data_IF_991373275490
#
_entry.id   IF_991373275490
#
_cell.length_a   1.000
_cell.length_b   1.000
_cell.length_c   1.000
_cell.angle_alpha   90.00
_cell.angle_beta   90.00
_cell.angle_gamma   90.00
#
_symmetry.space_group_name_H-M   'P 1'
#
loop_
_entity.id
_entity.type
_entity.pdbx_description
1 polymer ?
#
# COMPACT_ATOMS: atom_id res chain seq x y z
N UNK A 1 12.22 24.98 14.49
CA UNK A 1 12.60 25.14 13.10
C UNK A 1 12.69 24.14 12.61
N UNK A 2 11.54 23.33 11.93
CA UNK A 2 11.68 22.02 11.55
C UNK A 2 12.56 22.08 9.85
N UNK A 3 13.33 20.85 9.74
CA UNK A 3 14.17 21.27 8.79
C UNK A 3 12.93 19.91 7.44
N UNK A 4 13.25 20.78 6.26
CA UNK A 4 12.26 20.08 5.23
C UNK A 4 13.12 18.66 4.93
N UNK A 5 12.57 17.16 5.15
CA UNK A 5 13.25 16.24 4.86
C UNK A 5 13.80 16.02 3.33
N UNK A 6 14.77 16.00 2.93
CA UNK A 6 14.99 16.34 1.77
C UNK A 6 14.33 15.12 0.81
N UNK A 7 13.46 15.61 -0.59
CA UNK A 7 13.67 15.01 -1.30
C UNK A 7 14.73 14.17 -2.16
N UNK A 8 14.77 13.66 -3.10
CA UNK A 8 15.62 12.88 -3.86
C UNK A 8 16.39 13.97 -5.20
N UNK A 9 17.27 14.49 -5.31
CA UNK A 9 17.55 15.61 -6.31
C UNK A 9 16.92 14.70 -7.92
N UNK A 10 15.88 15.12 -8.38
CA UNK A 10 15.38 14.62 -9.56
C UNK A 10 14.29 13.80 -9.96
N UNK A 11 13.65 13.45 -8.34
CA UNK A 11 12.47 12.33 -8.70
C UNK A 11 10.87 13.34 -8.62
N UNK A 12 10.27 13.11 -9.44
CA UNK A 12 8.70 14.01 -9.40
C UNK A 12 8.28 13.10 -8.16
N UNK A 13 7.81 14.38 -6.70
CA UNK A 13 7.39 13.82 -5.88
C UNK A 13 5.68 13.95 -6.28
N UNK A 14 5.04 12.26 -5.99
CA UNK A 14 3.36 12.01 -6.28
C UNK A 14 3.00 12.41 -4.95
N UNK A 15 2.98 11.73 -4.16
CA UNK A 15 2.40 11.84 -2.94
C UNK A 15 2.94 13.03 -2.15
N UNK A 16 2.44 14.09 -1.23
CA UNK A 16 2.91 14.64 0.14
C UNK A 16 1.77 14.93 0.88
N UNK A 17 2.43 15.07 1.85
CA UNK A 17 1.42 14.94 2.98
C UNK A 17 1.99 16.33 4.32
N UNK A 18 1.32 17.20 4.24
CA UNK A 18 1.26 18.54 5.02
C UNK A 18 0.47 18.66 6.14
N UNK A 19 0.98 19.05 7.09
CA UNK A 19 0.53 19.21 8.69
C UNK A 19 0.00 18.50 9.25
N UNK A 20 -0.24 17.03 9.05
CA UNK A 20 -1.23 15.97 8.75
C UNK A 20 -1.28 15.61 10.57
N UNK A 21 -2.71 15.91 11.00
CA UNK A 21 -2.76 15.64 12.75
C UNK A 21 -3.25 14.52 12.60
N UNK A 22 -3.74 13.11 13.75
CA UNK A 22 -5.00 12.73 13.89
C UNK A 22 -4.54 11.84 15.52
N UNK A 23 -6.27 12.03 16.16
CA UNK A 23 -6.32 12.05 17.49
C UNK A 23 -7.22 10.46 17.10
N UNK A 24 -7.38 9.81 18.28
CA UNK A 24 -8.10 8.80 18.48
C UNK A 24 -8.40 9.16 19.88
N UNK A 25 -9.60 9.35 20.44
CA UNK A 25 -10.24 9.95 21.96
C UNK A 25 -9.14 10.90 22.57
N UNK A 26 -8.30 10.73 23.60
CA UNK A 26 -7.38 11.79 24.06
C UNK A 26 -5.83 11.30 23.63
N UNK A 27 -5.98 10.49 22.91
CA UNK A 27 -4.57 9.70 22.26
C UNK A 27 -4.00 10.77 20.80
N UNK A 28 -3.27 11.41 21.29
CA UNK A 28 -2.09 12.22 19.71
C UNK A 28 -2.14 10.99 18.69
N UNK A 29 -2.36 9.99 17.49
CA UNK A 29 -1.40 9.19 17.05
C UNK A 29 -0.42 9.68 16.10
N UNK A 30 -0.67 10.97 15.79
CA UNK A 30 0.69 12.05 14.98
C UNK A 30 -0.15 13.34 15.06
N UNK A 31 1.01 14.16 15.19
CA UNK A 31 0.75 15.39 15.58
C UNK A 31 1.93 16.24 14.09
N UNK A 32 1.72 17.68 13.07
CA UNK A 32 1.86 17.85 12.51
C UNK A 32 3.05 16.98 11.27
N UNK A 33 2.25 15.80 11.04
CA UNK A 33 3.31 15.40 10.39
C UNK A 33 3.30 15.64 8.67
N UNK A 34 4.55 15.81 8.31
CA UNK A 34 4.88 15.83 6.96
C UNK A 34 5.98 15.21 6.05
N UNK A 35 5.58 14.43 5.06
CA UNK A 35 6.45 13.61 4.19
C UNK A 35 6.20 14.16 2.95
N UNK A 36 7.12 12.91 2.15
CA UNK A 36 6.64 12.93 0.70
C UNK A 36 7.04 11.72 0.15
N UNK A 37 6.33 11.53 -0.84
CA UNK A 37 6.84 10.07 -1.82
C UNK A 37 7.05 10.32 -3.27
N UNK A 38 8.42 9.89 -3.87
CA UNK A 38 8.03 10.25 -4.78
C UNK A 38 7.63 9.34 -5.76
N UNK A 39 7.04 9.36 -7.47
CA UNK A 39 7.24 8.39 -8.34
C UNK A 39 7.80 7.52 -8.30
N UNK A 40 7.40 6.11 -7.91
CA UNK A 40 8.45 4.65 -8.60
C UNK A 40 8.96 4.70 -7.00
N UNK A 41 8.98 5.16 -5.99
CA UNK A 41 9.54 4.98 -4.69
C UNK A 41 8.84 4.02 -4.13
N UNK A 42 9.43 3.31 -3.24
CA UNK A 42 9.31 2.35 -1.84
C UNK A 42 9.77 3.12 -0.63
N UNK A 43 8.59 3.69 0.09
CA UNK A 43 8.94 4.52 1.36
C UNK A 43 8.12 3.04 2.28
N UNK A 44 8.61 3.19 3.46
CA UNK A 44 8.62 2.28 4.46
C UNK A 44 8.24 3.26 5.77
N UNK A 45 6.74 2.66 6.57
CA UNK A 45 6.53 3.12 7.90
C UNK A 45 6.69 2.31 8.70
N UNK A 46 7.43 2.90 9.79
CA UNK A 46 7.82 2.14 10.93
C UNK A 46 7.23 2.54 11.99
N UNK A 47 7.93 1.80 13.12
CA UNK A 47 7.40 2.49 14.47
C UNK A 47 6.79 1.59 15.51
N UNK A 48 6.36 1.68 16.51
CA UNK A 48 5.74 0.52 17.73
C UNK A 48 4.02 0.08 17.42
N UNK A 49 3.87 -0.70 17.81
CA UNK A 49 2.47 -0.95 17.68
C UNK A 49 1.40 0.01 18.52
N UNK A 50 0.56 0.21 17.84
CA UNK A 50 -0.77 1.19 17.91
C UNK A 50 -0.02 3.17 17.83
N UNK A 51 1.24 3.23 17.31
CA UNK A 51 1.37 4.23 16.26
C UNK A 51 1.00 5.52 16.09
N UNK A 52 0.12 4.47 15.34
CA UNK A 52 -0.92 5.43 14.25
C UNK A 52 -0.63 4.80 13.06
N UNK A 53 0.35 3.56 12.23
CA UNK A 53 0.65 3.34 11.24
C UNK A 53 -0.59 2.89 10.50
N UNK A 54 -1.11 2.31 10.89
CA UNK A 54 -2.37 1.96 9.91
C UNK A 54 -3.33 2.69 10.10
N UNK A 55 -3.65 3.84 10.62
CA UNK A 55 -4.19 4.97 10.75
C UNK A 55 -4.09 5.66 9.73
N UNK A 56 -2.47 6.16 9.62
CA UNK A 56 -1.94 7.04 8.18
C UNK A 56 -2.23 6.76 6.98
N UNK A 57 -2.36 5.05 6.92
CA UNK A 57 -2.43 4.76 5.64
C UNK A 57 -4.11 4.84 5.41
N UNK A 58 -5.15 4.82 6.30
CA UNK A 58 -6.90 4.88 6.50
C UNK A 58 -6.98 6.79 5.84
N UNK A 59 -6.14 7.67 6.66
CA UNK A 59 -6.34 8.57 6.15
C UNK A 59 -5.78 9.38 4.16
N UNK A 60 -4.74 8.27 4.00
CA UNK A 60 -3.87 8.66 2.87
C UNK A 60 -5.32 8.25 1.81
N UNK A 61 -5.67 6.75 2.21
CA UNK A 61 -7.29 6.09 1.37
C UNK A 61 -8.69 7.17 2.23
N UNK A 62 -8.77 7.92 1.92
CA UNK A 62 -9.48 8.20 2.89
C UNK A 62 -11.09 7.41 3.50
N UNK A 63 -10.31 6.33 4.07
CA UNK A 63 -11.55 5.47 5.13
C UNK A 63 -11.24 6.20 6.28
N UNK A 64 -10.74 6.84 6.82
CA UNK A 64 -10.56 8.03 8.31
C UNK A 64 -10.44 9.43 7.18
N UNK A 65 -10.98 10.49 8.09
CA UNK A 65 -10.56 11.49 8.11
C UNK A 65 -9.63 11.92 8.49
N UNK A 66 -8.33 13.02 8.72
CA UNK A 66 -7.49 13.52 9.12
C UNK A 66 -8.23 15.00 10.08
N UNK A 67 -7.68 15.12 11.28
CA UNK A 67 -8.27 16.18 11.73
C UNK A 67 -7.73 17.34 11.54
N UNK A 68 -6.55 17.45 11.09
CA UNK A 68 -5.61 18.57 10.37
C UNK A 68 -4.71 18.00 9.61
N UNK A 69 -4.99 19.17 8.71
CA UNK A 69 -3.42 18.97 7.79
C UNK A 69 -3.94 18.90 6.55
N UNK A 70 -3.31 18.91 5.73
CA UNK A 70 -3.57 18.29 3.85
C UNK A 70 -2.57 16.98 3.18
N UNK A 71 -3.51 16.34 2.22
CA UNK A 71 -2.99 15.46 1.15
C UNK A 71 -2.68 15.94 -0.01
N UNK A 72 -1.70 15.81 -0.91
CA UNK A 72 -1.69 16.03 -2.43
C UNK A 72 -1.20 15.12 -3.23
N UNK A 73 -2.30 14.78 -4.05
CA UNK A 73 -1.70 14.00 -4.78
C UNK A 73 -1.53 14.11 -6.23
N UNK A 74 -0.27 13.71 -7.08
CA UNK A 74 -0.26 14.56 -8.07
C UNK A 74 -0.14 16.30 -8.13
N UNK A 75 -0.16 16.56 -7.05
CA UNK A 75 -0.43 18.43 -7.37
C UNK A 75 -1.81 18.59 -6.90
N UNK A 76 -2.57 18.03 -6.42
CA UNK A 76 -4.46 17.85 -6.77
C UNK A 76 -4.41 17.41 -5.05
N UNK A 77 -4.91 18.53 -4.06
CA UNK A 77 -5.70 18.52 -3.00
C UNK A 77 -6.68 17.10 -2.97
N UNK A 78 -6.52 16.19 -2.25
CA UNK A 78 -7.03 15.26 -2.37
C UNK A 78 -8.07 15.12 -0.17
N UNK A 79 -7.63 16.01 0.34
CA UNK A 79 -8.37 16.39 1.68
C UNK A 79 -9.73 16.37 1.51
N UNK A 80 -10.44 15.10 2.05
CA UNK A 80 -12.03 15.08 2.18
C UNK A 80 -12.50 14.75 1.21
N UNK A 81 -11.55 14.60 -0.02
CA UNK A 81 -12.27 14.11 -1.75
C UNK A 81 -13.17 12.59 -1.18
N UNK A 82 -14.25 12.80 -2.00
CA UNK A 82 -15.02 11.34 -2.49
C UNK A 82 -13.95 9.89 -2.12
N UNK A 83 -14.56 9.40 -1.22
CA UNK A 83 -13.64 8.07 -0.58
C UNK A 83 -13.69 7.15 -2.49
N UNK A 84 -14.72 6.26 -2.75
CA UNK A 84 -14.52 6.02 -3.72
C UNK A 84 -13.87 5.97 -4.72
N UNK A 85 -13.83 7.52 -4.93
CA UNK A 85 -12.67 8.12 -6.25
C UNK A 85 -11.69 8.03 -5.24
N UNK A 86 -11.42 8.21 -4.67
CA UNK A 86 -9.74 8.20 -4.18
C UNK A 86 -9.45 6.89 -4.05
N UNK A 87 -10.30 6.32 -3.58
CA UNK A 87 -9.72 4.37 -3.33
C UNK A 87 -9.48 3.51 -4.43
N UNK A 88 -9.68 4.36 -5.60
CA UNK A 88 -9.28 3.70 -6.88
C UNK A 88 -7.90 4.41 -7.55
N UNK A 89 -7.72 5.09 -6.55
CA UNK A 89 -6.02 5.68 -7.15
C UNK A 89 -4.99 6.27 -5.72
N UNK A 90 -5.62 5.55 -4.68
CA UNK A 90 -4.97 5.08 -3.11
C UNK A 90 -5.62 3.92 -3.26
N UNK A 91 -4.94 2.89 -3.46
CA UNK A 91 -5.38 1.23 -2.82
C UNK A 91 -4.81 0.95 -1.98
N UNK A 92 -5.39 0.28 -0.79
CA UNK A 92 -5.17 -0.36 0.55
C UNK A 92 -5.15 -2.02 0.51
N UNK A 93 -3.92 -2.27 0.75
CA UNK A 93 -3.97 -4.12 1.08
C UNK A 93 -3.70 -4.30 2.76
N UNK A 94 -4.71 -4.72 3.02
CA UNK A 94 -4.78 -5.00 4.67
C UNK A 94 -3.50 -6.54 4.86
N UNK A 95 -3.25 -6.10 6.43
CA UNK A 95 -2.79 -7.27 6.68
C UNK A 95 -3.48 -8.72 6.72
N UNK A 96 -4.38 -8.93 6.62
CA UNK A 96 -5.48 -10.04 6.27
C UNK A 96 -5.95 -9.83 4.95
N UNK A 97 -5.46 -10.84 3.97
CA UNK A 97 -6.03 -10.80 2.63
C UNK A 97 -7.45 -11.31 2.70
N UNK A 98 -7.79 -10.26 2.37
CA UNK A 98 -9.87 -10.95 1.56
C UNK A 98 -9.81 -10.94 0.75
N UNK A 99 -10.41 -12.42 0.66
CA UNK A 99 -10.79 -13.30 -0.79
C UNK A 99 -12.46 -13.53 -0.49
N UNK A 100 -12.52 -13.39 -1.75
CA UNK A 100 -14.25 -13.24 -2.09
C UNK A 100 -14.38 -14.40 -2.43
N UNK A 101 -15.79 -15.40 -2.51
CA UNK A 101 -16.30 -16.53 -3.05
C UNK A 101 -15.92 -16.87 -4.12
N UNK A 102 -15.54 -17.62 -4.59
CA UNK A 102 -15.45 -17.90 -6.11
C UNK A 102 -13.68 -18.07 -6.24
N UNK A 103 -13.85 -18.38 -8.06
CA UNK A 103 -12.28 -18.10 -8.55
C UNK A 103 -11.27 -17.32 -8.31
N UNK A 104 -10.12 -17.31 -8.32
CA UNK A 104 -8.93 -16.44 -8.40
C UNK A 104 -9.44 -15.09 -9.56
N UNK A 105 -10.13 -15.88 -10.63
CA UNK A 105 -10.57 -14.71 -11.83
C UNK A 105 -11.85 -14.24 -11.28
N UNK A 106 -12.35 -14.79 -10.21
CA UNK A 106 -13.61 -13.65 -10.13
C UNK A 106 -13.14 -12.62 -9.10
N UNK A 107 -12.06 -13.07 -8.59
CA UNK A 107 -11.67 -12.47 -7.27
C UNK A 107 -10.52 -11.27 -8.01
N UNK A 108 -9.95 -11.08 -9.35
CA UNK A 108 -9.24 -10.05 -10.06
C UNK A 108 -10.04 -9.70 -10.94
N UNK A 109 -11.49 -10.18 -11.71
CA UNK A 109 -12.46 -9.18 -12.31
C UNK A 109 -13.35 -8.24 -11.41
N UNK A 110 -13.67 -8.06 -10.37
CA UNK A 110 -14.55 -7.90 -9.00
C UNK A 110 -13.49 -7.10 -7.94
N UNK A 111 -12.46 -5.95 -8.65
CA UNK A 111 -11.94 -5.48 -7.18
C UNK A 111 -13.19 -4.44 -6.56
N UNK A 112 -12.96 -4.92 -5.64
CA UNK A 112 -13.66 -3.96 -4.03
C UNK A 112 -14.92 -3.42 -4.40
N UNK A 113 -15.60 -3.68 -5.60
CA UNK A 113 -17.08 -3.50 -5.83
C UNK A 113 -17.24 -2.46 -7.57
N UNK A 114 -16.25 -2.32 -8.09
CA UNK A 114 -16.00 -1.94 -9.43
C UNK A 114 -15.56 -3.25 -10.43
N UNK A 115 -16.30 -3.57 -11.46
CA UNK A 115 -16.08 -4.53 -12.62
C UNK A 115 -15.20 -3.74 -13.15
N UNK A 116 -13.93 -4.35 -12.87
CA UNK A 116 -13.01 -4.44 -14.49
C UNK A 116 -13.97 -5.53 -15.20
N UNK A 117 -13.95 -4.86 -16.72
CA UNK A 117 -13.98 -5.67 -17.63
C UNK A 117 -13.68 -7.12 -17.37
N UNK A 118 -14.89 -7.81 -17.66
CA UNK A 118 -15.07 -9.51 -17.59
C UNK A 118 -14.19 -9.82 -18.37
N UNK A 119 -14.48 -9.18 -19.85
CA UNK A 119 -13.92 -9.74 -21.47
C UNK A 119 -12.15 -9.46 -21.37
N UNK A 120 -11.76 -9.50 -20.35
CA UNK A 120 -9.82 -9.75 -20.90
C UNK A 120 -10.02 -10.53 -21.12
N UNK A 121 -8.43 -10.88 -22.72
CA UNK A 121 -8.17 -12.04 -23.26
C UNK A 121 -7.19 -12.91 -22.06
N UNK A 122 -7.37 -13.66 -22.39
CA UNK A 122 -6.46 -15.23 -21.42
C UNK A 122 -5.12 -14.21 -21.01
N UNK A 123 -3.97 -14.05 -22.17
CA UNK A 123 -3.24 -13.48 -21.77
C UNK A 123 -2.75 -12.36 -20.47
N UNK A 124 -4.05 -11.50 -20.46
CA UNK A 124 -4.35 -10.44 -19.58
C UNK A 124 -4.48 -10.82 -18.17
N UNK A 125 -4.89 -12.06 -18.21
CA UNK A 125 -5.21 -12.83 -17.31
C UNK A 125 -3.90 -13.41 -16.50
N UNK A 126 -3.17 -13.98 -17.62
CA UNK A 126 -2.15 -14.85 -17.03
C UNK A 126 -1.19 -13.64 -16.60
N UNK A 127 -0.90 -12.70 -17.10
CA UNK A 127 0.07 -11.72 -17.16
C UNK A 127 -0.23 -11.07 -15.48
N UNK A 128 -1.59 -10.78 -15.21
CA UNK A 128 -1.33 -10.39 -13.66
C UNK A 128 -1.54 -11.20 -12.86
N UNK A 129 -1.36 -12.49 -12.83
CA UNK A 129 -0.79 -13.63 -11.81
C UNK A 129 0.89 -13.96 -11.79
N UNK A 130 0.89 -13.02 -13.19
CA UNK A 130 2.64 -13.37 -13.28
C UNK A 130 3.33 -12.20 -12.75
N UNK A 131 2.54 -11.00 -12.40
CA UNK A 131 3.08 -9.75 -12.27
C UNK A 131 3.18 -10.04 -10.52
N UNK A 132 2.26 -10.96 -9.87
CA UNK A 132 2.45 -10.98 -8.69
C UNK A 132 3.03 -12.47 -7.96
N UNK A 133 3.26 -13.32 -9.12
CA UNK A 133 4.01 -14.47 -8.79
C UNK A 133 3.36 -15.77 -8.69
N UNK A 134 2.12 -15.73 -9.21
CA UNK A 134 0.85 -17.00 -9.16
C UNK A 134 0.99 -17.54 -10.33
N UNK A 135 0.60 -18.88 -10.04
CA UNK A 135 0.62 -19.56 -11.51
C UNK A 135 -0.77 -19.38 -12.25
N UNK A 136 -0.47 -18.65 -13.53
CA UNK A 136 -1.37 -18.94 -14.62
C UNK A 136 -2.65 -19.74 -14.74
N UNK A 137 -1.84 -21.25 -14.27
CA UNK A 137 -2.73 -22.50 -14.49
C UNK A 137 -3.82 -22.13 -13.16
N UNK A 138 -3.28 -21.20 -12.04
CA UNK A 138 -4.61 -21.02 -11.34
C UNK A 138 -5.91 -20.09 -11.42
N UNK A 139 -5.80 -19.85 -12.89
CA UNK A 139 -6.98 -18.99 -12.85
C UNK A 139 -8.42 -19.20 -12.39
N UNK A 140 -8.44 -20.58 -12.95
CA UNK A 140 -9.83 -21.05 -12.73
C UNK A 140 -10.10 -21.67 -11.00
N UNK A 141 -8.71 -21.94 -10.30
CA UNK A 141 -8.61 -22.51 -8.83
C UNK A 141 -9.80 -21.58 -8.35
N UNK A 142 -10.13 -22.22 -6.83
CA UNK A 142 -11.08 -21.88 -6.00
C UNK A 142 -10.08 -20.90 -5.37
N UNK A 143 -10.46 -19.81 -4.93
CA UNK A 143 -9.43 -18.73 -4.57
C UNK A 143 -9.50 -19.28 -2.40
N UNK A 144 -10.30 -19.74 -2.50
CA UNK A 144 -11.28 -20.24 -0.90
C UNK A 144 -9.35 -21.54 -0.40
N UNK A 145 -9.05 -22.16 -1.26
CA UNK A 145 -7.85 -23.13 -0.91
C UNK A 145 -6.54 -22.59 -1.33
N UNK A 146 -6.22 -21.47 -1.43
CA UNK A 146 -4.75 -20.32 -1.65
C UNK A 146 -4.49 -20.72 0.01
N UNK A 147 -2.85 -20.76 -0.23
CA UNK A 147 -2.27 -20.47 0.96
C UNK A 147 -2.11 -19.23 1.92
N UNK A 148 -1.92 -18.77 2.79
CA UNK A 148 -1.74 -17.82 3.13
C UNK A 148 -0.87 -16.30 2.27
N UNK A 149 0.27 -17.01 1.62
CA UNK A 149 0.68 -16.15 0.86
C UNK A 149 0.42 -15.63 -0.52
N UNK A 150 0.23 -16.90 -1.43
CA UNK A 150 -1.02 -16.82 -2.49
C UNK A 150 -2.21 -15.98 -2.04
N UNK A 151 -3.09 -15.75 -0.79
CA UNK A 151 -3.65 -14.96 -0.77
C UNK A 151 -3.37 -13.54 -0.69
N UNK A 152 -2.07 -13.50 -0.42
CA UNK A 152 -2.06 -11.87 0.15
C UNK A 152 -1.04 -11.36 -1.26
N UNK A 153 -0.68 -12.43 -2.23
CA UNK A 153 -0.49 -11.60 -3.75
C UNK A 153 -1.57 -11.80 -4.76
N UNK A 154 -2.89 -12.39 -3.99
CA UNK A 154 -3.85 -12.34 -5.23
C UNK A 154 -4.54 -10.99 -4.08
N UNK A 155 -4.83 -10.69 -3.10
CA UNK A 155 -4.88 -9.20 -2.45
C UNK A 155 -4.50 -8.53 -3.47
N UNK A 156 -2.76 -8.71 -3.51
CA UNK A 156 -1.63 -7.25 -3.97
C UNK A 156 -2.61 -7.36 -5.85
N UNK A 157 -2.92 -8.33 -6.48
CA UNK A 157 -3.16 -8.73 -7.35
C UNK A 157 -4.55 -7.44 -8.43
N UNK A 158 -5.83 -7.69 -7.37
CA UNK A 158 -6.60 -7.11 -7.28
C UNK A 158 -6.59 -5.53 -7.40
N UNK A 159 -5.75 -5.56 -6.11
CA UNK A 159 -5.23 -3.69 -6.11
C UNK A 159 -4.68 -3.12 -7.05
N UNK A 160 -4.16 -4.20 -7.54
CA UNK A 160 -3.02 -3.77 -9.53
C UNK A 160 -3.82 -3.75 -10.34
N UNK A 161 -5.07 -4.49 -10.12
CA UNK A 161 -5.91 -4.54 -11.29
C UNK A 161 -6.80 -2.71 -11.91
N UNK A 162 -7.15 -2.39 -10.76
CA UNK A 162 -7.56 -0.90 -11.06
C UNK A 162 -6.36 0.03 -11.40
N UNK A 163 -4.99 -0.56 -11.27
CA UNK A 163 -4.11 0.69 -11.87
C UNK A 163 -4.03 1.45 -10.94
N UNK A 164 -3.61 1.31 -9.75
CA UNK A 164 -3.80 2.17 -8.59
C UNK A 164 -2.36 3.26 -8.71
N UNK A 165 -2.80 4.71 -8.67
CA UNK A 165 -0.95 5.35 -8.90
C UNK A 165 -0.28 5.42 -7.38
N UNK A 166 -1.01 4.86 -6.08
CA UNK A 166 -0.39 4.79 -5.37
C UNK A 166 -1.15 3.32 -4.46
N UNK A 167 0.41 2.57 -4.14
CA UNK A 167 -0.14 0.97 -2.94
C UNK A 167 0.03 0.98 -2.21
N UNK A 168 -0.33 1.29 -1.12
CA UNK A 168 -0.82 0.44 0.53
C UNK A 168 -0.82 -0.38 0.93
N UNK A 169 0.19 -0.74 1.75
CA UNK A 169 0.56 -1.87 2.32
C UNK A 169 0.71 -2.27 3.84
N UNK A 170 -0.49 -2.29 4.43
CA UNK A 170 -0.63 -2.54 5.99
C UNK A 170 -0.32 -4.17 6.24
N UNK A 171 1.18 -3.93 6.89
CA UNK A 171 1.81 -4.82 7.36
C UNK A 171 1.75 -6.53 6.21
N UNK A 172 2.09 -6.19 5.20
CA UNK A 172 1.71 -7.98 4.19
C UNK A 172 1.98 -8.65 4.47
N UNK A 173 2.53 -9.09 5.25
CA UNK A 173 3.66 -10.18 5.89
C UNK A 173 3.72 -10.85 7.22
N UNK A 174 3.14 -9.77 8.65
CA UNK A 174 3.12 -10.27 9.36
C UNK A 174 2.28 -11.72 9.87
N UNK A 175 1.08 -11.73 9.32
CA UNK A 175 0.60 -13.27 9.46
C UNK A 175 0.99 -14.79 8.36
N UNK A 176 2.25 -14.46 8.17
CA UNK A 176 2.69 -15.55 7.25
C UNK A 176 4.03 -16.18 8.02
N UNK A 177 3.83 -17.85 6.93
CA UNK A 177 5.38 -18.05 7.15
C UNK A 177 6.44 -17.67 6.85
N UNK A 178 7.60 -17.81 6.92
CA UNK A 178 8.84 -17.25 6.62
C UNK A 178 9.46 -17.29 4.97
N UNK A 179 9.01 -18.46 4.16
CA UNK A 179 8.60 -18.91 3.05
C UNK A 179 7.80 -17.90 2.40
N UNK A 180 6.53 -17.78 2.87
CA UNK A 180 5.09 -16.93 2.27
C UNK A 180 6.00 -15.72 2.44
N UNK A 181 6.66 -15.17 3.58
CA UNK A 181 7.20 -13.38 3.56
C UNK A 181 7.70 -13.39 2.88
N UNK A 182 9.19 -14.00 2.36
CA UNK A 182 9.66 -14.02 1.37
C UNK A 182 9.27 -13.75 -0.10
N UNK A 183 8.24 -14.69 -0.64
CA UNK A 183 7.89 -14.38 -1.95
C UNK A 183 6.80 -13.18 -1.51
N UNK A 184 6.09 -12.75 -0.64
CA UNK A 184 4.98 -11.56 -0.91
C UNK A 184 5.76 -10.37 -1.16
N UNK A 185 7.80 -9.86 -0.24
CA UNK A 185 8.38 -8.98 -0.30
C UNK A 185 9.44 -9.31 -1.85
N UNK A 186 9.20 -10.20 -2.37
CA UNK A 186 9.87 -10.81 -3.32
C UNK A 186 9.00 -9.82 -4.78
N UNK A 187 7.65 -10.48 -4.69
CA UNK A 187 6.58 -9.93 -5.22
C UNK A 187 6.56 -8.49 -5.30
N UNK A 188 6.42 -7.53 -4.29
CA UNK A 188 6.50 -6.16 -3.87
C UNK A 188 7.95 -5.67 -4.58
N UNK A 189 9.39 -6.13 -4.16
CA UNK A 189 10.47 -5.20 -4.97
C UNK A 189 10.76 -5.45 -6.68
N UNK A 190 9.61 -6.73 -7.15
CA UNK A 190 9.40 -6.90 -8.58
C UNK A 190 8.63 -5.82 -9.21
N UNK A 191 7.37 -5.42 -8.11
CA UNK A 191 6.58 -4.57 -9.06
C UNK A 191 7.13 -3.08 -8.83
N UNK A 192 7.67 -2.90 -7.74
CA UNK A 192 8.38 -1.62 -7.65
C UNK A 192 9.76 -1.27 -9.38
N UNK A 193 10.27 -2.47 -9.27
CA UNK A 193 11.81 -2.14 -10.10
C UNK A 193 11.24 -2.54 -11.53
N UNK A 194 9.80 -3.16 -11.84
CA UNK A 194 9.95 -3.55 -13.49
C UNK A 194 8.67 -2.65 -13.59
N UNK A 195 7.76 -2.26 -13.01
CA UNK A 195 6.29 -1.69 -13.63
C UNK A 195 6.53 -0.28 -12.76
N UNK A 196 7.31 0.47 -12.10
CA UNK A 196 7.95 1.22 -11.31
C UNK A 196 6.73 1.92 -10.71
N UNK A 197 5.76 0.72 -10.11
CA UNK A 197 5.00 1.03 -8.82
C UNK A 197 5.33 1.73 -7.59
N UNK A 198 4.52 2.35 -7.52
CA UNK A 198 4.78 3.81 -5.80
C UNK A 198 3.72 2.65 -5.06
N UNK A 199 5.01 2.60 -3.88
CA UNK A 199 4.65 1.94 -2.60
C UNK A 199 5.02 2.46 -1.24
N UNK A 200 4.00 2.61 -0.51
CA UNK A 200 3.96 2.71 0.96
C UNK A 200 3.35 1.72 1.54
N UNK A 201 4.30 1.09 2.65
CA UNK A 201 4.08 -0.20 3.20
C UNK A 201 4.61 0.04 4.84
N UNK A 202 3.38 -0.21 5.82
CA UNK A 202 3.69 -0.31 6.89
C UNK A 202 4.08 -1.75 7.15
N UNK A 203 5.30 -1.78 8.10
CA UNK A 203 5.91 -2.95 8.66
C UNK A 203 6.53 -2.56 10.07
N UNK A 204 6.33 -3.60 11.05
CA UNK A 204 7.00 -3.59 12.65
C UNK A 204 8.28 -4.38 12.48
N UNK A 205 8.67 -4.69 11.06
CA UNK A 205 9.39 -5.42 11.13
C UNK A 205 10.84 -4.94 10.40
N UNK A 206 11.64 -4.42 11.34
CA UNK A 206 13.13 -3.59 10.54
C UNK A 206 13.89 -4.18 9.30
N UNK A 207 14.25 -5.17 9.37
CA UNK A 207 15.01 -6.18 8.92
C UNK A 207 14.10 -6.07 7.75
N UNK A 208 12.97 -6.64 7.66
CA UNK A 208 12.15 -6.33 6.47
C UNK A 208 12.01 -4.78 5.66
N UNK A 209 11.90 -3.58 6.39
CA UNK A 209 11.88 -2.79 5.92
C UNK A 209 13.31 -2.16 5.39
N UNK A 210 14.55 -2.49 5.57
CA UNK A 210 16.28 -2.34 5.38
C UNK A 210 16.36 -3.17 4.03
N UNK A 211 15.23 -4.38 4.21
CA UNK A 211 15.10 -5.32 2.50
C UNK A 211 14.28 -4.48 1.22
N UNK A 212 13.27 -3.94 1.47
CA UNK A 212 12.38 -3.08 0.90
C UNK A 212 12.35 -1.58 0.47
N UNK A 213 12.69 -1.30 1.35
CA UNK A 213 13.24 0.72 1.13
C UNK A 213 14.52 1.43 1.25
N UNK A 214 14.96 2.05 0.52
CA UNK A 214 16.01 3.07 1.18
C UNK A 214 15.58 3.83 2.18
N UNK A 215 14.30 4.67 1.72
CA UNK A 215 13.61 5.67 2.90
C UNK A 215 12.36 4.69 3.46
N UNK A 216 12.98 5.73 5.40
CA UNK A 216 11.78 5.28 6.25
C UNK A 216 10.94 6.16 7.14
N UNK A 217 9.92 6.51 7.08
CA UNK A 217 9.28 7.26 8.20
C UNK A 217 9.34 6.45 9.16
N UNK A 218 9.77 7.06 10.50
CA UNK A 218 9.41 6.42 11.47
C UNK A 218 8.28 6.76 12.70
N UNK A 219 7.23 6.59 12.99
CA UNK A 219 6.63 7.07 13.70
C UNK A 219 6.65 6.51 15.20
N UNK A 220 6.83 7.71 15.79
CA UNK A 220 6.85 7.19 17.42
C UNK A 220 6.00 9.04 18.32
N UNK A 221 5.76 8.08 19.63
CA UNK A 221 4.70 8.96 20.31
C UNK A 221 4.52 10.27 19.60
N UNK A 222 3.41 10.25 18.72
CA UNK A 222 2.76 11.42 18.06
C UNK A 222 3.75 11.87 16.85
N UNK A 223 5.08 11.55 16.36
CA UNK A 223 5.83 12.49 15.46
C UNK A 223 6.61 12.02 14.57
N UNK A 224 6.39 11.85 13.82
CA UNK A 224 7.20 11.14 12.34
C UNK A 224 8.44 11.53 12.06
N UNK A 225 9.32 11.17 11.66
CA UNK A 225 10.75 11.53 11.32
C UNK A 225 11.15 10.85 10.21
N UNK A 226 11.08 11.03 9.15
CA UNK A 226 11.46 10.97 7.48
C UNK A 226 13.17 10.95 7.95
N UNK A 227 13.87 9.13 7.62
CA UNK A 227 15.18 8.75 7.59
C UNK A 227 15.57 8.07 6.62
N UNK A 228 16.72 8.09 6.06
CA UNK A 228 17.11 7.73 4.90
C UNK A 228 18.06 6.56 5.14
N UNK A 229 18.22 5.07 4.82
CA UNK A 229 18.85 4.36 4.80
C UNK A 229 20.30 4.27 4.17
#
# INVERSE_FOLDING_TARGET
>A
MMGSAGARPGGRTLLRVEGLTKQAGDRTLFQDLSFSLDEGEVLCITGASGSGKSTLLRCLNGLIKADEGRIVLDGTDITGIDPPRLRRTVCLVGQQAVIFPGTVRDNLAHPFTFAINRDLPLPEWERMLMMVGLDPADLEKDAGVLSGGERQRLAIARALAISPTVLLLDEPTSALDEGSKRRVEETIRRLNREAGTTILIVTHDTAQAERLCRRRLHLEAGHGEVRNG
#
